data_IF_997369615910
#
_entry.id   IF_997369615910
#
_cell.length_a   1.000
_cell.length_b   1.000
_cell.length_c   1.000
_cell.angle_alpha   90.00
_cell.angle_beta   90.00
_cell.angle_gamma   90.00
#
_symmetry.space_group_name_H-M   'P 1'
#
loop_
_entity.id
_entity.type
_entity.pdbx_description
1 polymer ?
#
# COMPACT_ATOMS: atom_id res chain seq x y z
N UNK A 1 16.95 7.58 1.58
CA UNK A 1 16.09 7.72 0.23
C UNK A 1 14.39 7.91 0.20
N UNK A 2 14.14 7.59 -0.63
CA UNK A 2 12.45 8.28 -1.05
C UNK A 2 11.08 7.42 -0.42
N UNK A 3 10.57 7.83 -0.36
CA UNK A 3 9.45 7.39 0.09
C UNK A 3 8.81 6.22 -0.24
N UNK A 4 8.17 5.27 0.41
CA UNK A 4 7.90 3.74 -0.23
C UNK A 4 5.97 4.14 0.15
N UNK A 5 5.14 3.56 -0.34
CA UNK A 5 3.65 3.54 -0.56
C UNK A 5 3.73 2.12 -0.38
N UNK A 6 3.43 1.14 0.45
CA UNK A 6 3.06 0.24 1.05
C UNK A 6 1.17 -0.50 0.88
N UNK A 7 1.42 -1.42 0.03
CA UNK A 7 0.16 -2.26 -0.23
C UNK A 7 -0.15 -3.05 0.87
N UNK A 8 -1.70 -3.17 0.75
CA UNK A 8 -2.09 -3.89 1.96
C UNK A 8 -1.24 -5.25 2.56
N UNK A 9 -1.19 -6.07 1.43
CA UNK A 9 -0.31 -7.52 1.48
C UNK A 9 0.84 -7.04 2.53
N UNK A 10 1.60 -6.17 2.28
CA UNK A 10 2.80 -6.20 3.17
C UNK A 10 2.32 -5.85 4.63
N UNK A 11 1.57 -5.41 4.94
CA UNK A 11 1.21 -4.84 6.24
C UNK A 11 0.65 -6.22 6.82
N UNK A 12 -0.28 -6.71 5.94
CA UNK A 12 -1.24 -7.80 6.42
C UNK A 12 -0.16 -9.26 6.58
N UNK A 13 1.22 -9.24 5.74
CA UNK A 13 2.14 -10.36 6.03
C UNK A 13 3.10 -9.65 7.39
N UNK A 14 3.36 -8.36 7.64
CA UNK A 14 3.84 -8.26 8.86
C UNK A 14 2.81 -8.79 10.22
N UNK A 15 1.53 -7.88 9.72
CA UNK A 15 0.78 -8.77 11.28
C UNK A 15 0.78 -10.38 11.42
N UNK A 16 1.03 -11.09 10.32
CA UNK A 16 0.90 -12.46 10.53
C UNK A 16 2.41 -12.74 11.00
N UNK A 17 3.41 -12.02 11.15
CA UNK A 17 4.95 -12.66 11.93
C UNK A 17 5.56 -12.65 10.35
N UNK A 18 5.65 -12.17 9.26
CA UNK A 18 6.50 -12.74 7.82
C UNK A 18 7.55 -11.62 8.07
N UNK A 19 8.85 -12.25 8.25
CA UNK A 19 9.83 -11.69 8.91
C UNK A 19 10.63 -10.78 7.32
N UNK A 20 10.33 -11.11 5.96
CA UNK A 20 10.40 -10.26 5.04
C UNK A 20 9.69 -8.61 5.31
N UNK A 21 8.59 -9.20 5.60
CA UNK A 21 7.67 -8.06 5.94
C UNK A 21 8.36 -6.75 6.48
N UNK A 22 8.76 -7.36 7.43
CA UNK A 22 9.27 -6.88 8.79
C UNK A 22 10.55 -5.94 8.24
N UNK A 23 11.97 -7.00 7.77
CA UNK A 23 12.56 -6.17 6.90
C UNK A 23 12.25 -5.28 5.87
N UNK A 24 11.43 -5.39 5.07
CA UNK A 24 11.48 -4.22 3.43
C UNK A 24 10.70 -3.44 4.66
N UNK A 25 9.63 -3.45 6.09
CA UNK A 25 9.34 -1.91 6.22
C UNK A 25 10.21 -0.79 6.99
N UNK A 26 11.92 -1.68 7.23
CA UNK A 26 12.44 -1.45 8.05
C UNK A 26 13.63 -0.32 6.99
N UNK A 27 13.68 -0.61 5.78
CA UNK A 27 14.27 -0.26 4.77
C UNK A 27 13.85 1.06 4.52
N UNK A 28 12.87 1.85 4.99
CA UNK A 28 12.75 3.27 4.53
C UNK A 28 11.73 4.02 5.73
N UNK A 29 13.15 5.02 5.68
CA UNK A 29 12.53 6.06 6.96
C UNK A 29 11.09 7.00 6.49
N UNK A 30 10.45 6.88 5.77
CA UNK A 30 9.21 7.36 5.44
C UNK A 30 8.69 6.52 4.87
N UNK A 31 7.49 6.26 5.17
CA UNK A 31 6.30 5.25 4.91
C UNK A 31 4.70 5.62 4.57
N UNK A 32 4.01 5.29 4.10
CA UNK A 32 2.95 5.88 3.66
C UNK A 32 1.86 4.60 3.41
N UNK A 33 0.85 4.75 3.74
CA UNK A 33 -0.49 3.92 2.57
C UNK A 33 -1.31 4.90 2.59
N UNK A 34 -2.25 3.89 1.60
CA UNK A 34 -3.40 4.75 1.18
C UNK A 34 -4.59 4.72 2.30
N UNK A 35 -5.61 5.43 2.00
CA UNK A 35 -6.22 5.38 3.00
C UNK A 35 -7.37 4.06 2.51
N UNK A 36 -7.13 3.65 1.70
CA UNK A 36 -7.83 2.31 1.24
C UNK A 36 -6.99 1.13 1.79
N UNK A 37 -5.69 1.02 2.18
CA UNK A 37 -5.02 0.38 2.44
C UNK A 37 -5.35 0.17 4.11
N UNK A 38 -5.65 1.42 4.91
CA UNK A 38 -6.09 1.78 6.13
C UNK A 38 -7.44 1.27 6.52
N UNK A 39 -8.21 1.36 6.04
CA UNK A 39 -9.74 0.68 5.44
C UNK A 39 -9.44 -0.87 5.72
N UNK A 40 -8.83 -1.60 4.64
CA UNK A 40 -8.86 -3.00 4.47
C UNK A 40 -8.06 -3.54 5.87
N UNK A 41 -7.07 -2.53 6.18
CA UNK A 41 -6.02 -3.24 7.61
C UNK A 41 -7.40 -3.51 8.77
N UNK A 42 -7.81 -2.27 8.78
CA UNK A 42 -9.02 -2.22 10.05
C UNK A 42 -10.00 -3.22 9.70
N UNK A 43 -10.52 -2.92 8.72
CA UNK A 43 -11.34 -3.76 8.32
C UNK A 43 -11.45 -5.67 8.78
N UNK A 44 -10.11 -5.79 8.48
CA UNK A 44 -9.97 -7.38 8.58
C UNK A 44 -9.23 -7.81 9.85
N UNK A 45 -9.33 -6.94 11.11
CA UNK A 45 -8.51 -6.80 12.21
C UNK A 45 -9.44 -7.48 12.96
N UNK A 46 -9.09 -8.91 13.83
CA UNK A 46 -9.82 -8.70 14.90
C UNK A 46 -9.96 -7.66 15.40
N UNK A 47 -11.41 -7.77 16.35
CA UNK A 47 -11.84 -7.08 17.34
C UNK A 47 -10.90 -6.66 18.56
N UNK A 48 -10.62 -7.46 19.14
CA UNK A 48 -9.77 -7.23 20.38
C UNK A 48 -8.31 -6.61 19.83
N UNK A 49 -7.90 -6.39 18.94
CA UNK A 49 -6.39 -6.13 18.47
C UNK A 49 -6.59 -5.23 17.88
N UNK A 50 -7.85 -4.42 17.44
CA UNK A 50 -8.29 -3.25 16.86
C UNK A 50 -7.64 -1.96 17.44
N UNK A 51 -7.39 -1.55 18.54
CA UNK A 51 -6.57 -0.49 19.16
C UNK A 51 -5.40 -0.29 18.93
N UNK A 52 -4.77 -1.61 19.04
CA UNK A 52 -3.17 -1.89 18.65
C UNK A 52 -2.87 -1.74 17.81
N UNK A 53 -3.56 -2.47 16.77
CA UNK A 53 -3.46 -2.11 15.39
C UNK A 53 -3.61 -0.78 14.62
N UNK A 54 -5.10 0.25 15.36
CA UNK A 54 -4.29 1.44 14.43
C UNK A 54 -3.79 2.69 15.69
N UNK A 55 -3.25 2.11 16.78
CA UNK A 55 -1.65 2.56 17.22
C UNK A 55 -1.20 2.95 16.41
N UNK A 56 -0.15 1.10 15.68
CA UNK A 56 0.98 0.89 14.90
C UNK A 56 0.45 1.42 13.99
N UNK A 57 -0.93 1.58 12.92
CA UNK A 57 -1.01 2.55 11.58
C UNK A 57 -0.49 3.93 11.87
N UNK A 58 -0.42 4.25 13.09
CA UNK A 58 0.13 5.88 13.02
C UNK A 58 1.45 6.02 12.70
N UNK A 59 2.13 4.91 12.69
CA UNK A 59 3.36 5.16 12.49
C UNK A 59 3.65 5.45 10.77
N UNK A 60 2.86 5.30 10.11
CA UNK A 60 2.52 5.33 8.54
C UNK A 60 1.92 7.10 8.02
N UNK A 61 2.44 7.43 7.34
CA UNK A 61 1.55 8.80 6.09
C UNK A 61 -0.03 8.26 5.37
N UNK A 62 -0.74 8.48 6.57
CA UNK A 62 -2.04 7.77 5.71
C UNK A 62 -2.39 9.23 4.85
N UNK A 63 -2.32 8.61 3.36
CA UNK A 63 -3.06 9.47 2.17
C UNK A 63 -4.10 9.09 2.13
N UNK A 64 -4.83 10.52 1.84
CA UNK A 64 -6.29 10.45 1.21
C UNK A 64 -6.44 10.50 -0.01
N UNK A 65 -7.87 10.39 -0.19
CA UNK A 65 -8.07 10.69 -1.95
C UNK A 65 -8.49 12.04 -2.40
N UNK A 66 -7.39 13.03 -2.93
CA UNK A 66 -7.87 13.85 -3.22
C UNK A 66 -8.06 13.79 -4.48
N UNK A 67 -8.56 15.07 -5.55
CA UNK A 67 -9.00 15.05 -6.94
C UNK A 67 -8.36 14.63 -7.59
N UNK A 68 -6.72 14.94 -7.56
CA UNK A 68 -6.01 13.99 -8.69
C UNK A 68 -5.67 12.58 -8.33
N UNK A 69 -6.04 12.04 -7.17
CA UNK A 69 -5.71 10.60 -6.94
C UNK A 69 -6.78 10.27 -7.78
N UNK A 70 -8.08 10.78 -7.39
CA UNK A 70 -9.43 10.21 -7.90
C UNK A 70 -9.19 10.32 -9.52
N UNK A 71 -8.83 11.17 -10.14
CA UNK A 71 -8.35 11.35 -11.90
C UNK A 71 -7.54 10.11 -12.23
N UNK A 72 -6.52 9.81 -11.74
CA UNK A 72 -5.55 8.80 -11.96
C UNK A 72 -5.91 7.56 -11.51
N UNK A 73 -6.56 7.27 -10.50
CA UNK A 73 -7.33 5.95 -10.05
C UNK A 73 -7.82 5.68 -11.44
N UNK A 74 -9.33 6.65 -11.83
CA UNK A 74 -9.89 6.13 -12.95
C UNK A 74 -9.31 6.13 -14.58
N UNK A 75 -8.31 6.72 -14.69
CA UNK A 75 -7.21 6.66 -15.66
C UNK A 75 -6.95 5.27 -15.58
N UNK A 76 -6.39 4.56 -14.72
CA UNK A 76 -5.46 3.23 -14.21
C UNK A 76 -6.61 2.39 -14.53
N UNK A 77 -8.17 2.55 -13.52
CA UNK A 77 -8.94 1.73 -13.95
C UNK A 77 -9.37 1.23 -15.36
N UNK A 78 -9.53 2.32 -16.25
CA UNK A 78 -10.21 2.02 -17.13
C UNK A 78 -9.37 1.36 -18.11
N UNK A 79 -7.64 2.04 -18.41
CA UNK A 79 -6.37 1.34 -18.84
C UNK A 79 -6.13 0.25 -18.61
N UNK A 80 -5.98 -0.29 -16.99
CA UNK A 80 -5.89 -1.39 -16.98
C UNK A 80 -6.19 -2.81 -16.32
N UNK A 81 -7.20 -2.28 -16.16
CA UNK A 81 -8.65 -2.75 -15.77
C UNK A 81 -8.32 -3.62 -14.62
N UNK A 82 -7.80 -3.22 -13.80
CA UNK A 82 -7.67 -3.39 -11.95
C UNK A 82 -8.74 -3.02 -11.05
N UNK A 83 -8.92 -3.74 -10.34
CA UNK A 83 -10.12 -3.19 -9.36
C UNK A 83 -9.66 -1.52 -8.92
N UNK A 84 -10.98 -0.84 -8.33
CA UNK A 84 -10.66 0.56 -8.40
C UNK A 84 -10.03 0.72 -7.22
N UNK A 85 -10.10 -0.08 -5.65
CA UNK A 85 -9.20 -0.28 -4.65
C UNK A 85 -7.83 -0.39 -5.13
N UNK A 86 -7.56 -1.01 -5.51
CA UNK A 86 -5.93 -1.25 -6.54
C UNK A 86 -5.35 0.05 -7.11
N UNK A 87 -6.21 0.40 -7.95
CA UNK A 87 -6.00 1.46 -8.92
C UNK A 87 -6.09 2.87 -7.75
N UNK A 88 -7.00 2.82 -7.18
CA UNK A 88 -6.23 4.50 -6.26
C UNK A 88 -5.14 3.73 -5.10
N UNK A 89 -4.49 2.95 -4.67
CA UNK A 89 -3.23 2.56 -3.94
C UNK A 89 -2.25 2.87 -5.46
N UNK A 90 -2.59 2.41 -6.33
CA UNK A 90 -1.30 2.88 -7.43
C UNK A 90 -0.92 4.40 -7.40
N UNK A 91 -2.73 5.06 -8.03
CA UNK A 91 -2.67 6.78 -8.42
C UNK A 91 -2.24 7.24 -7.27
N UNK A 92 -2.43 6.56 -5.91
CA UNK A 92 -1.35 6.99 -4.85
C UNK A 92 -0.16 7.68 -4.59
N UNK A 93 0.50 6.40 -5.23
CA UNK A 93 1.80 6.29 -5.10
C UNK A 93 2.43 7.22 -6.55
N UNK A 94 2.02 7.11 -7.37
CA UNK A 94 2.16 7.74 -8.71
C UNK A 94 2.12 9.45 -9.02
N UNK A 95 0.67 9.63 -7.84
CA UNK A 95 0.90 11.28 -8.08
C UNK A 95 1.73 11.82 -6.61
N UNK A 96 1.58 11.00 -5.96
CA UNK A 96 2.84 11.10 -4.69
C UNK A 96 4.36 10.67 -5.16
N UNK A 97 4.50 10.53 -6.13
CA UNK A 97 6.09 9.89 -6.58
C UNK A 97 6.75 9.27 -5.31
N UNK A 98 5.87 8.32 -5.02
CA UNK A 98 6.06 7.33 -4.05
C UNK A 98 6.50 5.94 -4.89
N UNK A 99 7.71 5.22 -4.09
CA UNK A 99 7.40 3.78 -4.36
C UNK A 99 6.40 2.81 -4.17
N UNK A 100 5.85 2.48 -5.38
CA UNK A 100 4.84 1.20 -4.66
C UNK A 100 5.18 -0.30 -4.22
N UNK A 101 5.45 -0.49 -3.10
CA UNK A 101 5.66 -1.86 -2.73
C UNK A 101 4.53 -2.90 -2.35
N UNK A 102 4.26 -3.76 -2.76
CA UNK A 102 3.35 -4.73 -3.37
C UNK A 102 3.86 -5.68 -3.90
N UNK A 103 3.31 -7.32 -2.83
CA UNK A 103 3.48 -8.73 -3.80
C UNK A 103 2.66 -9.13 -4.75
N UNK A 104 1.51 -8.32 -5.46
CA UNK A 104 0.43 -8.44 -5.94
C UNK A 104 0.69 -8.08 -7.92
N UNK A 105 1.46 -9.21 -7.82
CA UNK A 105 2.31 -8.94 -8.96
C UNK A 105 1.11 -8.81 -10.22
N UNK A 106 -0.02 -9.54 -9.75
CA UNK A 106 -0.93 -9.41 -11.32
C UNK A 106 -1.38 -8.33 -11.47
N UNK A 107 -1.50 -7.70 -10.78
CA UNK A 107 -2.01 -5.46 -10.62
C UNK A 107 -1.19 -5.17 -10.89
N UNK A 108 0.18 -5.43 -10.08
CA UNK A 108 1.22 -4.15 -10.16
C UNK A 108 2.42 -5.32 -10.66
N UNK A 109 2.61 -5.36 -11.76
CA UNK A 109 4.03 -5.96 -12.19
C UNK A 109 5.30 -5.49 -11.82
N UNK A 110 6.14 -5.82 -11.77
CA UNK A 110 7.44 -5.48 -10.95
C UNK A 110 8.10 -5.06 -12.30
N UNK A 111 7.85 -4.92 -13.45
CA UNK A 111 8.10 -4.33 -14.73
C UNK A 111 7.74 -2.75 -14.89
N UNK A 112 6.78 -2.24 -14.22
CA UNK A 112 6.15 -0.77 -14.13
C UNK A 112 7.03 -0.53 -13.50
N UNK A 113 7.07 0.92 -13.87
CA UNK A 113 8.38 2.14 -13.61
C UNK A 113 7.35 2.27 -11.53
N UNK A 114 8.45 2.23 -10.74
CA UNK A 114 7.50 2.79 -9.92
C UNK A 114 7.08 1.87 -8.71
N UNK A 115 7.02 0.29 -9.70
CA UNK A 115 6.95 -0.61 -8.42
C UNK A 115 7.77 -1.58 -8.21
N UNK A 116 8.23 -1.89 -6.97
CA UNK A 116 9.02 -3.21 -5.94
C UNK A 116 8.43 -3.77 -5.54
N UNK A 117 8.10 -5.43 -5.81
CA UNK A 117 7.84 -6.49 -5.22
C UNK A 117 9.19 -6.84 -4.72
N UNK A 118 9.47 -7.12 -2.98
CA UNK A 118 10.37 -6.75 -2.44
C UNK A 118 10.27 -8.66 -2.28
N UNK A 119 9.34 -9.63 -2.21
CA UNK A 119 9.48 -10.37 -2.19
C UNK A 119 8.43 -11.45 -2.09
N UNK A 120 8.96 -12.72 -2.71
CA UNK A 120 7.14 -13.67 -2.84
C UNK A 120 7.09 -14.86 -1.55
N UNK A 121 6.12 -15.05 -1.74
CA UNK A 121 6.09 -16.42 -0.38
C UNK A 121 5.73 -17.63 -1.26
#
# INVERSE_FOLDING_TARGET
MGVALFDSNILIDYLNGIKAAEKELTRYSHKAISIITWMEIIAGTYEPELATVKEWLLEFNIKTIDSKIAERAATIRREKRIRLPDAIIWATAQVGSMLLVSRNTKDFPATEVGVRVPYQL
#
